data_IF_099405323687
#
_entry.id   IF_099405323687
#
_cell.length_a   1.000
_cell.length_b   1.000
_cell.length_c   1.000
_cell.angle_alpha   90.00
_cell.angle_beta   90.00
_cell.angle_gamma   90.00
#
_symmetry.space_group_name_H-M   'P 1'
#
loop_
_entity.id
_entity.type
_entity.pdbx_description
1 polymer ?
#
# COMPACT_ATOMS: atom_id res chain seq x y z
N UNK A 1 3.28 5.05 -11.01
CA UNK A 1 4.09 4.04 -12.38
C UNK A 1 3.38 4.96 -14.03
N UNK A 2 4.44 5.57 -14.74
CA UNK A 2 3.72 6.26 -15.52
C UNK A 2 3.30 5.76 -17.02
N UNK A 3 2.34 5.01 -16.51
CA UNK A 3 1.84 4.25 -18.27
C UNK A 3 0.62 4.17 -17.55
N UNK A 4 -0.27 3.87 -19.20
CA UNK A 4 -1.33 4.12 -19.38
C UNK A 4 -2.24 3.51 -18.78
N UNK A 5 -3.72 3.98 -18.00
CA UNK A 5 -3.81 5.33 -19.04
C UNK A 5 -3.29 6.81 -18.69
N UNK A 6 -2.48 6.55 -17.61
CA UNK A 6 -1.59 8.00 -16.99
C UNK A 6 0.04 8.70 -17.37
N UNK A 7 -0.13 7.99 -18.67
CA UNK A 7 1.11 7.95 -19.65
C UNK A 7 1.39 9.07 -19.98
N UNK A 8 1.61 10.39 -19.49
CA UNK A 8 1.98 11.95 -19.86
C UNK A 8 3.21 12.25 -20.54
N UNK A 9 4.11 11.57 -20.03
CA UNK A 9 6.11 12.10 -20.33
C UNK A 9 5.96 11.05 -21.93
N UNK A 10 4.85 10.20 -22.20
CA UNK A 10 5.57 9.55 -23.29
C UNK A 10 4.19 9.93 -24.81
N UNK A 11 3.00 10.65 -24.09
CA UNK A 11 2.51 11.45 -25.31
C UNK A 11 2.77 13.01 -25.38
N UNK A 12 3.48 13.90 -24.57
CA UNK A 12 3.50 14.38 -25.18
C UNK A 12 5.14 14.60 -25.85
N UNK A 13 5.92 13.56 -25.35
CA UNK A 13 6.82 13.56 -26.41
C UNK A 13 7.10 12.58 -27.83
N UNK A 14 5.58 12.52 -28.48
CA UNK A 14 5.26 11.80 -29.66
C UNK A 14 5.96 12.84 -30.48
N UNK A 15 5.92 13.87 -30.70
CA UNK A 15 6.59 14.53 -31.73
C UNK A 15 8.80 14.36 -31.23
N UNK A 16 9.08 13.98 -30.51
CA UNK A 16 10.14 14.01 -30.62
C UNK A 16 10.49 12.41 -29.14
N UNK A 17 10.61 11.59 -29.12
CA UNK A 17 11.11 10.69 -28.00
C UNK A 17 11.86 11.08 -27.42
N UNK A 18 11.44 11.93 -26.26
CA UNK A 18 12.45 13.10 -25.42
C UNK A 18 13.26 12.55 -24.72
N UNK A 19 13.44 11.47 -23.31
CA UNK A 19 14.62 11.06 -22.79
C UNK A 19 14.94 9.79 -23.29
N UNK A 20 14.03 9.00 -23.81
CA UNK A 20 15.13 7.71 -24.04
C UNK A 20 16.04 7.89 -25.68
N UNK A 21 15.89 8.74 -26.41
CA UNK A 21 17.07 9.01 -27.43
C UNK A 21 18.60 9.28 -27.25
N UNK A 22 18.85 10.32 -25.51
CA UNK A 22 19.93 10.47 -25.05
C UNK A 22 20.95 9.52 -24.68
N UNK A 23 19.87 8.33 -24.48
CA UNK A 23 20.60 7.27 -23.81
C UNK A 23 21.51 5.84 -24.46
N UNK A 24 22.77 5.96 -24.56
CA UNK A 24 22.93 4.73 -25.26
C UNK A 24 22.62 3.18 -24.20
N UNK A 25 22.81 2.04 -25.03
CA UNK A 25 21.99 0.86 -24.86
C UNK A 25 22.19 0.08 -23.63
N UNK A 26 22.98 0.33 -23.03
CA UNK A 26 23.35 0.12 -21.50
C UNK A 26 22.47 0.74 -20.87
N UNK A 27 22.33 2.39 -20.27
CA UNK A 27 21.32 2.88 -19.23
C UNK A 27 20.20 2.81 -19.89
N UNK A 28 19.71 2.66 -20.97
CA UNK A 28 18.15 2.64 -21.54
C UNK A 28 17.54 1.48 -21.50
N UNK A 29 18.25 0.03 -21.39
CA UNK A 29 18.21 -1.41 -20.94
C UNK A 29 17.52 -1.02 -19.25
N UNK A 30 18.45 -0.36 -17.83
CA UNK A 30 18.08 -0.15 -17.22
C UNK A 30 16.79 0.68 -16.74
N UNK A 31 16.78 1.59 -17.87
CA UNK A 31 15.31 2.58 -17.45
C UNK A 31 13.91 1.61 -17.56
N UNK A 32 14.25 0.84 -18.73
CA UNK A 32 12.79 -0.42 -18.62
C UNK A 32 13.07 -1.08 -17.65
N UNK A 33 14.12 -1.31 -16.92
CA UNK A 33 14.10 -2.68 -15.71
C UNK A 33 13.57 -1.90 -15.13
N UNK A 34 13.98 -0.85 -14.51
CA UNK A 34 13.24 0.02 -13.59
C UNK A 34 12.28 0.56 -13.65
N UNK A 35 11.25 0.78 -14.83
CA UNK A 35 10.18 0.96 -14.43
C UNK A 35 9.20 -0.17 -14.83
N UNK A 36 9.76 -1.47 -15.29
CA UNK A 36 8.79 -2.69 -14.86
C UNK A 36 9.11 -3.03 -13.49
N UNK A 37 9.95 -3.05 -12.52
CA UNK A 37 10.50 -3.30 -11.15
C UNK A 37 9.12 -2.50 -10.74
N UNK A 38 9.37 -0.88 -10.80
CA UNK A 38 8.17 -0.25 -9.99
C UNK A 38 6.98 -0.96 -10.28
N UNK A 39 6.49 -1.37 -11.53
CA UNK A 39 4.98 -2.16 -11.55
C UNK A 39 5.13 -3.09 -10.80
N UNK A 40 6.01 -4.46 -10.42
CA UNK A 40 5.61 -5.23 -9.80
C UNK A 40 6.22 -4.36 -8.36
N UNK A 41 6.71 -3.95 -7.96
CA UNK A 41 6.55 -3.76 -6.49
C UNK A 41 5.48 -2.74 -6.42
N UNK A 42 4.63 -1.82 -6.41
CA UNK A 42 3.52 -1.56 -6.28
C UNK A 42 2.29 -2.43 -6.60
N UNK A 43 2.50 -3.16 -7.28
CA UNK A 43 1.59 -4.46 -7.05
C UNK A 43 1.64 -5.44 -5.71
N UNK A 44 3.09 -5.49 -5.53
CA UNK A 44 3.24 -6.18 -4.22
C UNK A 44 2.98 -5.01 -2.82
N UNK A 45 3.01 -3.99 -3.01
CA UNK A 45 2.47 -3.45 -1.54
C UNK A 45 0.90 -3.42 -1.48
N UNK A 46 0.58 -3.34 -2.55
CA UNK A 46 -1.14 -3.26 -2.94
C UNK A 46 -1.13 -4.50 -2.04
N UNK A 47 -1.26 -5.63 -3.06
CA UNK A 47 -1.81 -6.73 -2.50
C UNK A 47 -1.37 -6.88 -0.56
N UNK A 48 -0.21 -6.80 0.01
CA UNK A 48 -0.27 -6.79 0.70
C UNK A 48 -0.65 -5.73 1.64
N UNK A 49 -0.84 -4.60 1.05
CA UNK A 49 -2.22 -3.83 2.47
C UNK A 49 -3.45 -4.35 2.35
N UNK A 50 -4.19 -4.60 0.79
CA UNK A 50 -5.41 -4.96 0.85
C UNK A 50 -5.54 -6.34 1.24
N UNK A 51 -5.25 -7.34 0.16
CA UNK A 51 -5.80 -8.42 0.20
C UNK A 51 -5.12 -9.69 1.45
N UNK A 52 -3.62 -9.23 1.77
CA UNK A 52 -2.82 -9.45 3.31
C UNK A 52 -2.81 -11.22 2.59
N UNK A 53 -1.92 -12.00 3.14
CA UNK A 53 -1.45 -13.61 3.11
C UNK A 53 -1.98 -14.03 4.32
N UNK A 54 -3.03 -15.24 4.37
CA UNK A 54 -3.24 -16.13 5.27
C UNK A 54 -2.36 -16.77 6.11
N UNK A 55 -1.87 -16.15 7.66
CA UNK A 55 -0.69 -16.96 8.00
C UNK A 55 -1.19 -18.06 9.02
N UNK A 56 -0.55 -19.50 7.94
CA UNK A 56 -0.87 -20.66 8.75
C UNK A 56 0.86 -21.02 9.35
N UNK A 57 0.90 -20.74 10.54
CA UNK A 57 1.96 -21.10 11.59
C UNK A 57 2.57 -22.78 11.10
N UNK A 58 1.64 -23.39 11.11
CA UNK A 58 2.63 -24.77 10.15
C UNK A 58 3.09 -25.31 8.88
N UNK A 59 2.37 -24.45 8.25
CA UNK A 59 2.81 -24.28 6.61
C UNK A 59 3.29 -22.85 5.92
N UNK A 60 3.96 -22.24 6.25
CA UNK A 60 4.81 -20.81 5.87
C UNK A 60 4.68 -20.82 4.16
N UNK A 61 4.84 -21.83 4.26
CA UNK A 61 5.09 -21.64 2.35
C UNK A 61 3.50 -21.46 1.10
N UNK A 62 2.69 -22.15 2.28
CA UNK A 62 1.25 -21.91 1.65
C UNK A 62 0.75 -20.22 1.68
N UNK A 63 1.26 -19.98 3.06
CA UNK A 63 1.33 -18.11 2.95
C UNK A 63 2.19 -17.29 1.77
N UNK A 64 3.43 -17.74 1.43
CA UNK A 64 4.08 -17.26 0.18
C UNK A 64 3.44 -17.82 -0.72
N UNK A 65 2.97 -18.92 -0.89
CA UNK A 65 2.60 -19.10 -2.32
C UNK A 65 0.95 -18.33 -3.10
N UNK A 66 -0.24 -18.26 -1.68
CA UNK A 66 -1.56 -17.30 -1.73
C UNK A 66 -1.04 -16.14 -1.84
N UNK A 67 0.34 -15.36 -1.34
CA UNK A 67 0.68 -13.86 -1.61
C UNK A 67 0.96 -13.93 -3.33
N UNK A 68 1.54 -14.58 -3.58
CA UNK A 68 2.30 -14.26 -5.18
C UNK A 68 1.12 -15.04 -5.87
N UNK A 69 0.04 -15.80 -5.85
CA UNK A 69 -0.67 -16.04 -6.36
C UNK A 69 -1.89 -14.52 -6.64
N UNK A 70 -2.42 -14.03 -5.43
CA UNK A 70 -2.63 -12.84 -5.35
C UNK A 70 -2.11 -11.67 -6.35
N UNK A 71 -0.65 -11.70 -6.23
CA UNK A 71 -0.02 -10.49 -6.35
C UNK A 71 -0.02 -10.78 -8.29
N UNK A 72 0.30 -12.15 -8.92
CA UNK A 72 0.12 -12.22 -10.24
C UNK A 72 -1.74 -12.13 -10.84
N UNK A 73 -1.94 -12.10 -9.94
CA UNK A 73 -4.03 -11.51 -10.52
C UNK A 73 -4.29 -9.96 -10.59
N UNK A 74 -3.01 -9.45 -9.57
CA UNK A 74 -3.02 -8.49 -9.57
C UNK A 74 -2.47 -7.53 -11.16
N UNK A 75 -1.14 -8.25 -10.87
CA UNK A 75 -0.46 -8.02 -12.04
C UNK A 75 -1.23 -7.87 -13.93
N UNK A 76 -1.90 -9.23 -13.79
CA UNK A 76 -2.89 -9.32 -14.80
C UNK A 76 -3.80 -8.54 -14.80
N UNK A 77 -4.68 -8.37 -13.88
CA UNK A 77 -5.40 -6.82 -14.06
C UNK A 77 -5.09 -5.60 -14.53
N UNK A 78 -3.74 -5.10 -14.06
CA UNK A 78 -2.94 -4.20 -14.47
C UNK A 78 -2.76 -4.26 -15.93
N UNK A 79 -2.43 -5.51 -16.65
CA UNK A 79 -1.82 -5.42 -18.45
C UNK A 79 -3.49 -5.53 -18.72
N UNK A 80 -4.55 -6.00 -18.35
CA UNK A 80 -5.73 -5.86 -18.78
C UNK A 80 -6.33 -4.18 -18.51
N UNK A 81 -6.04 -3.08 -17.46
CA UNK A 81 -6.23 -2.18 -17.56
C UNK A 81 -5.84 -1.36 -18.71
N UNK A 82 -4.54 -1.53 -19.03
CA UNK A 82 -3.63 -1.24 -19.95
C UNK A 82 -4.53 -1.57 -21.23
N UNK A 83 -4.76 -2.52 -21.63
CA UNK A 83 -5.24 -2.90 -22.83
C UNK A 83 -7.19 -2.16 -23.10
N UNK A 84 -7.54 -1.81 -22.22
CA UNK A 84 -9.07 -1.78 -22.40
C UNK A 84 -9.26 -0.07 -22.20
N UNK A 85 -8.37 0.75 -21.84
CA UNK A 85 -8.45 2.38 -21.56
C UNK A 85 -7.57 2.82 -21.93
N UNK A 86 -8.41 3.86 -23.36
CA UNK A 86 -7.71 5.17 -24.15
C UNK A 86 -6.94 6.14 -23.11
N UNK A 87 -5.81 6.74 -23.74
CA UNK A 87 -5.01 7.55 -23.31
C UNK A 87 -5.89 8.62 -22.24
N UNK A 88 -5.65 9.58 -21.24
CA UNK A 88 -6.38 10.43 -20.43
C UNK A 88 -5.36 11.70 -20.90
N UNK A 89 -6.45 13.04 -21.21
CA UNK A 89 -5.39 13.95 -21.73
C UNK A 89 -5.03 14.64 -20.03
N UNK A 90 -3.45 15.56 -20.08
CA UNK A 90 -3.25 16.21 -18.69
C UNK A 90 -4.34 16.66 -17.96
N UNK A 91 -5.24 17.57 -18.62
CA UNK A 91 -6.86 18.25 -18.37
C UNK A 91 -7.52 17.74 -17.52
N UNK A 92 -7.85 16.24 -17.96
CA UNK A 92 -8.49 15.61 -17.61
C UNK A 92 -8.00 14.67 -16.23
N UNK A 93 -6.94 14.38 -16.04
CA UNK A 93 -6.01 13.69 -14.87
C UNK A 93 -6.22 14.96 -14.22
N UNK A 94 -5.53 16.03 -14.14
CA UNK A 94 -5.82 17.29 -13.40
C UNK A 94 -7.00 17.45 -12.51
N UNK A 95 -7.95 16.78 -13.09
CA UNK A 95 -9.18 17.36 -12.73
C UNK A 95 -9.76 16.21 -11.95
N UNK A 96 -9.84 15.18 -12.32
CA UNK A 96 -9.69 13.78 -11.67
C UNK A 96 -9.63 13.62 -10.35
N UNK A 97 -7.83 14.07 -10.47
CA UNK A 97 -7.03 14.06 -9.12
C UNK A 97 -7.23 15.21 -7.89
N UNK A 98 -8.01 15.98 -8.60
CA UNK A 98 -8.29 17.24 -7.67
C UNK A 98 -10.00 17.94 -7.31
N UNK A 99 -10.40 17.08 -8.27
CA UNK A 99 -11.94 17.34 -7.80
C UNK A 99 -12.70 16.10 -7.72
N UNK A 100 -12.21 14.92 -8.15
CA UNK A 100 -12.52 13.71 -7.28
C UNK A 100 -11.87 13.15 -6.39
N UNK A 101 -10.87 12.67 -6.62
CA UNK A 101 -9.88 11.94 -5.35
C UNK A 101 -9.45 12.47 -4.46
N UNK A 102 -9.05 14.02 -4.22
CA UNK A 102 -8.83 14.78 -3.15
C UNK A 102 -10.20 14.67 -2.28
N UNK A 103 -11.29 15.13 -2.38
CA UNK A 103 -12.36 15.29 -1.78
C UNK A 103 -12.91 14.07 -0.93
N UNK A 104 -12.69 13.01 -1.80
CA UNK A 104 -13.14 11.66 -1.27
C UNK A 104 -11.73 10.90 -0.34
N UNK A 105 -10.67 11.04 -0.70
CA UNK A 105 -9.58 10.79 0.37
C UNK A 105 -9.90 11.37 1.43
N UNK A 106 -10.03 12.97 1.67
CA UNK A 106 -10.14 13.53 3.06
C UNK A 106 -11.23 13.33 3.99
N UNK A 107 -12.61 12.87 2.63
CA UNK A 107 -13.80 12.44 3.73
C UNK A 107 -13.38 11.01 3.97
N UNK A 108 -12.91 9.83 3.43
CA UNK A 108 -12.55 8.71 3.97
C UNK A 108 -11.82 8.61 5.07
N UNK A 109 -10.41 9.84 5.11
CA UNK A 109 -9.66 9.48 6.51
C UNK A 109 -10.54 10.01 7.82
N UNK A 110 -11.19 11.11 7.27
CA UNK A 110 -12.23 11.70 8.60
C UNK A 110 -13.08 10.95 8.99
N UNK A 111 -13.37 9.75 8.12
CA UNK A 111 -14.60 8.72 8.56
C UNK A 111 -13.62 7.37 8.97
N UNK A 112 -12.39 7.11 8.80
CA UNK A 112 -11.60 6.43 9.18
C UNK A 112 -10.98 6.50 10.70
N UNK A 113 -11.27 7.97 11.21
CA UNK A 113 -10.94 8.22 12.20
C UNK A 113 -12.05 8.03 13.28
N UNK A 114 -13.02 8.73 13.02
CA UNK A 114 -14.49 8.16 13.56
C UNK A 114 -15.20 7.19 13.85
N UNK A 115 -14.69 6.56 12.86
CA UNK A 115 -15.45 4.86 12.87
C UNK A 115 -14.89 3.99 14.14
N UNK A 116 -13.59 3.82 14.34
CA UNK A 116 -13.15 3.21 15.44
C UNK A 116 -13.34 3.49 17.16
N UNK A 117 -13.59 5.02 17.12
CA UNK A 117 -13.72 6.02 18.31
C UNK A 117 -15.09 5.65 18.64
N UNK A 118 -16.30 5.56 17.44
CA UNK A 118 -17.79 5.31 18.01
C UNK A 118 -17.88 3.48 18.30
N UNK A 119 -17.07 3.10 17.96
CA UNK A 119 -17.09 1.38 17.90
C UNK A 119 -16.62 1.14 19.62
N UNK A 120 -15.81 1.78 19.38
CA UNK A 120 -14.89 1.93 21.30
C UNK A 120 -14.10 0.93 20.76
N UNK A 121 -13.26 0.43 19.08
CA UNK A 121 -12.33 -0.52 18.67
C UNK A 121 -11.00 0.25 18.22
N UNK A 122 -10.62 0.98 19.11
CA UNK A 122 -9.21 1.78 18.55
C UNK A 122 -8.11 0.63 18.77
N UNK A 123 -7.55 -0.02 17.95
CA UNK A 123 -6.50 -0.64 17.70
C UNK A 123 -5.11 -1.09 19.36
N UNK A 124 -5.19 -1.81 19.79
CA UNK A 124 -4.28 -1.87 20.73
C UNK A 124 -2.95 -1.62 20.94
N UNK A 125 -2.13 -0.12 20.94
CA UNK A 125 -1.15 0.17 20.62
C UNK A 125 -0.04 -0.59 21.61
N UNK A 126 1.07 -0.98 21.38
CA UNK A 126 1.98 -1.58 22.11
C UNK A 126 2.07 -0.60 23.49
N UNK A 127 2.44 0.61 23.41
CA UNK A 127 2.43 1.47 24.82
C UNK A 127 1.15 1.65 25.53
N UNK A 128 -0.33 1.10 25.31
CA UNK A 128 -1.65 0.76 26.10
C UNK A 128 -1.64 -0.49 26.39
N UNK A 129 -0.91 -1.86 25.98
CA UNK A 129 -1.00 -2.43 26.46
C UNK A 129 0.28 -2.58 27.44
N UNK A 130 1.19 -2.27 27.34
CA UNK A 130 2.39 -1.91 28.19
C UNK A 130 2.22 -1.60 29.15
N UNK A 131 1.35 -0.35 29.57
CA UNK A 131 1.00 0.51 30.59
C UNK A 131 0.00 -0.14 31.10
N UNK A 132 -1.04 -0.95 30.60
CA UNK A 132 -2.25 -1.57 31.72
C UNK A 132 -0.96 -2.91 32.45
N UNK A 133 -0.25 -3.17 31.43
CA UNK A 133 0.70 -4.62 31.81
C UNK A 133 1.65 -4.20 33.36
N UNK A 134 1.91 -2.80 32.94
CA UNK A 134 3.12 -2.13 33.88
C UNK A 134 2.08 -2.13 35.22
N UNK A 135 0.65 -1.38 35.24
CA UNK A 135 -0.40 -1.05 36.06
C UNK A 135 -0.76 -2.53 37.09
N UNK A 136 -0.69 -3.56 36.52
CA UNK A 136 -1.14 -4.68 36.68
C UNK A 136 -0.08 -5.38 37.58
N UNK A 137 1.84 -5.45 37.00
CA UNK A 137 2.50 -5.69 37.72
C UNK A 137 3.00 -5.08 39.16
N UNK A 138 2.23 -3.48 39.35
CA UNK A 138 2.87 -2.46 40.49
C UNK A 138 1.53 -2.96 41.32
N UNK A 139 0.61 -3.87 41.25
CA UNK A 139 -0.93 -4.19 41.85
C UNK A 139 -0.25 -5.45 42.35
N UNK A 140 -0.14 -6.41 41.76
CA UNK A 140 1.00 -7.96 42.26
C UNK A 140 2.29 -7.66 43.30
N UNK A 141 2.86 -6.52 42.86
CA UNK A 141 3.77 -6.38 43.51
C UNK A 141 3.51 -5.64 45.14
N UNK A 142 2.43 -5.00 45.23
CA UNK A 142 1.76 -4.61 46.38
C UNK A 142 1.00 -5.56 47.48
N UNK A 143 0.11 -6.57 46.21
CA UNK A 143 -0.51 -7.40 47.05
C UNK A 143 0.27 -8.27 47.61
N UNK A 144 1.54 -8.84 47.24
CA UNK A 144 2.95 -9.91 47.87
C UNK A 144 3.22 -9.62 48.90
N UNK A 145 3.35 -7.48 49.26
CA UNK A 145 3.98 -7.23 50.50
C UNK A 145 3.02 -6.90 51.38
N UNK A 146 1.69 -6.90 50.96
CA UNK A 146 0.81 -7.53 52.02
C UNK A 146 0.75 -8.79 52.37
N UNK A 147 0.78 -9.35 52.22
CA UNK A 147 0.12 -10.97 52.45
C UNK A 147 1.61 -11.87 53.15
N UNK A 148 2.97 -10.70 53.49
CA UNK A 148 4.15 -11.13 53.74
C UNK A 148 4.24 -10.51 55.27
N UNK A 149 3.94 -9.84 55.68
CA UNK A 149 3.76 -8.58 56.96
C UNK A 149 3.23 -10.29 58.27
N UNK A 150 4.05 -10.54 59.07
CA UNK A 150 2.79 -11.67 60.36
C UNK A 150 2.10 -11.06 60.72
#
# INVERSE_FOLDING_TARGET
>A
TNRSPFDLTEGESELVSGFNVEYAGGPFALFFLAEYSNILLMNTISTMLFFGSTLNHTHPELATLTLMLKMTILSLLFLWIRASYPRFRYDQLMHLIWKNFLPITITLTLLNISLPVLFYGLPPTIWTCARKMGITLMEWTMEVQTLSSP
#
